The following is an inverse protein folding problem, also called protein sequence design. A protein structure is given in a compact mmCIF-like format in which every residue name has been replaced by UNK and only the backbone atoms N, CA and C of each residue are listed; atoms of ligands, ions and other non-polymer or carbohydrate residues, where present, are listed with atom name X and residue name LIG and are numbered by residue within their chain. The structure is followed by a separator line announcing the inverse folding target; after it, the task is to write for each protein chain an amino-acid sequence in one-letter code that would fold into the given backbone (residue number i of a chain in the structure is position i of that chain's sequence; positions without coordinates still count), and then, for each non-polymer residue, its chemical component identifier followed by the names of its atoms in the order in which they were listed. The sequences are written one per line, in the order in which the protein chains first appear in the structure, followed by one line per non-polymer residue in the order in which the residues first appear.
data_IF_945105860821
#
_entry.id   IF_945105860821
#
_cell.length_a   1.000
_cell.length_b   1.000
_cell.length_c   1.000
_cell.angle_alpha   90.00
_cell.angle_beta   90.00
_cell.angle_gamma   90.00
#
_symmetry.space_group_name_H-M   'P 1'
#
loop_
_entity.id
_entity.type
_entity.pdbx_description
1 polymer ?
#
# COMPACT_ATOMS: atom_id res chain seq x y z
N UNK A 1 -81.93 -22.12 -40.79
CA UNK A 1 -80.96 -21.16 -41.87
C UNK A 1 -81.18 -19.43 -40.75
N UNK A 2 -79.81 -19.10 -40.95
CA UNK A 2 -79.75 -17.59 -40.97
C UNK A 2 -79.66 -17.22 -39.45
N UNK A 3 -78.83 -17.35 -38.38
CA UNK A 3 -77.59 -16.33 -38.50
C UNK A 3 -78.25 -14.68 -38.10
N UNK A 4 -77.83 -14.44 -36.62
CA UNK A 4 -76.34 -13.09 -36.48
C UNK A 4 -76.15 -12.49 -36.02
N UNK A 5 -74.91 -11.99 -34.94
CA UNK A 5 -74.62 -11.37 -34.18
C UNK A 5 -74.17 -11.73 -32.84
N UNK A 6 -72.83 -11.24 -32.55
CA UNK A 6 -72.05 -10.43 -32.55
C UNK A 6 -70.73 -10.61 -31.92
N UNK A 7 -69.43 -9.83 -32.89
CA UNK A 7 -68.31 -9.75 -32.42
C UNK A 7 -67.89 -8.95 -31.64
N UNK A 8 -67.50 -8.88 -30.31
CA UNK A 8 -66.77 -7.33 -29.66
C UNK A 8 -65.40 -7.94 -29.36
N UNK A 9 -64.00 -7.20 -30.33
CA UNK A 9 -63.03 -7.48 -29.60
C UNK A 9 -62.80 -6.72 -28.50
N UNK A 10 -62.25 -7.73 -27.77
CA UNK A 10 -61.70 -7.16 -26.45
C UNK A 10 -59.90 -6.64 -26.89
N UNK A 11 -59.93 -5.26 -26.47
CA UNK A 11 -58.70 -4.37 -26.64
C UNK A 11 -57.93 -4.50 -24.76
N UNK A 12 -56.86 -4.69 -25.05
CA UNK A 12 -56.25 -5.53 -23.43
C UNK A 12 -54.91 -4.16 -23.86
N UNK A 13 -54.97 -3.49 -23.16
CA UNK A 13 -53.85 -2.13 -23.10
C UNK A 13 -53.39 -2.06 -21.77
N UNK A 14 -51.39 -3.05 -21.29
CA UNK A 14 -51.07 -3.42 -20.86
C UNK A 14 -50.47 -2.12 -20.40
N UNK A 15 -50.43 -1.79 -18.80
CA UNK A 15 -49.84 -0.56 -18.01
C UNK A 15 -48.52 -0.93 -17.82
N UNK A 16 -47.34 -1.13 -17.83
CA UNK A 16 -46.30 -1.15 -17.21
C UNK A 16 -45.67 -0.27 -16.81
N UNK A 17 -45.53 -0.13 -15.42
CA UNK A 17 -45.01 0.89 -14.49
C UNK A 17 -43.33 0.98 -14.19
N UNK A 18 -42.81 1.51 -14.55
CA UNK A 18 -41.26 0.59 -14.33
C UNK A 18 -41.16 1.84 -13.43
N UNK A 19 -40.81 1.13 -12.30
CA UNK A 19 -40.17 1.14 -10.88
C UNK A 19 -38.37 1.69 -10.84
N UNK A 20 -37.77 2.38 -11.21
CA UNK A 20 -36.37 2.57 -10.86
C UNK A 20 -35.34 2.29 -9.82
N UNK A 21 -36.08 1.37 -9.08
CA UNK A 21 -35.04 1.00 -8.00
C UNK A 21 -33.25 1.02 -8.01
N UNK A 22 -32.92 2.29 -7.62
CA UNK A 22 -31.19 2.63 -7.67
C UNK A 22 -30.60 1.74 -6.84
N UNK A 23 -29.70 0.87 -7.14
CA UNK A 23 -29.61 -0.48 -6.70
C UNK A 23 -28.43 0.61 -5.86
N UNK A 24 -28.33 0.12 -4.69
CA UNK A 24 -26.81 0.21 -3.77
C UNK A 24 -25.27 0.01 -4.13
N UNK A 25 -24.76 1.02 -4.18
CA UNK A 25 -23.32 1.06 -4.76
C UNK A 25 -22.95 -0.20 -3.69
N UNK A 26 -22.11 -1.31 -4.72
CA UNK A 26 -21.60 -2.38 -4.29
C UNK A 26 -20.43 -2.34 -3.68
N UNK A 27 -20.29 -2.83 -2.22
CA UNK A 27 -18.73 -2.23 -1.97
C UNK A 27 -17.90 -3.19 -2.26
N UNK A 28 -16.68 -2.40 -2.48
CA UNK A 28 -15.23 -2.85 -3.53
C UNK A 28 -14.90 -4.22 -2.64
N UNK A 29 -14.55 -5.08 -3.84
CA UNK A 29 -14.33 -6.19 -3.68
C UNK A 29 -12.78 -6.45 -3.35
N UNK A 30 -12.74 -7.19 -2.08
CA UNK A 30 -11.21 -7.40 -1.69
C UNK A 30 -10.44 -7.38 -2.64
N UNK A 31 -8.73 -7.28 -2.82
CA UNK A 31 -7.87 -7.82 -3.52
C UNK A 31 -7.77 -9.57 -3.61
N UNK A 32 -7.43 -10.33 -4.93
CA UNK A 32 -7.54 -11.66 -4.97
C UNK A 32 -6.15 -12.51 -4.09
N UNK A 33 -5.29 -11.65 -3.69
CA UNK A 33 -4.02 -11.72 -2.88
C UNK A 33 -5.53 -12.39 -1.21
N UNK A 34 -5.98 -10.98 -0.48
CA UNK A 34 -6.39 -11.10 0.15
C UNK A 34 -7.75 -12.31 0.92
N UNK A 35 -8.05 -12.84 -0.62
CA UNK A 35 -9.43 -13.74 -0.84
C UNK A 35 -8.26 -15.15 -0.67
N UNK A 36 -6.97 -15.07 -1.46
CA UNK A 36 -6.18 -16.65 -1.16
C UNK A 36 -5.82 -16.94 -0.06
N UNK A 37 -5.35 -15.83 0.88
CA UNK A 37 -4.49 -15.50 1.87
C UNK A 37 -5.91 -15.68 3.22
N UNK A 38 -7.07 -15.31 2.92
CA UNK A 38 -7.97 -15.96 3.90
C UNK A 38 -9.07 -17.50 3.76
N UNK A 39 -8.41 -17.72 2.59
CA UNK A 39 -8.62 -19.49 2.36
C UNK A 39 -7.32 -20.37 2.81
N UNK A 40 -6.47 -19.84 2.87
CA UNK A 40 -5.39 -20.30 3.02
C UNK A 40 -4.98 -20.70 4.46
N UNK A 41 -5.49 -19.70 5.09
CA UNK A 41 -5.68 -19.45 6.47
C UNK A 41 -6.65 -19.93 7.17
N UNK A 42 -7.88 -20.62 6.46
CA UNK A 42 -8.99 -21.38 6.83
C UNK A 42 -8.62 -23.15 6.78
N UNK A 43 -8.03 -23.01 5.50
CA UNK A 43 -7.57 -24.40 5.23
C UNK A 43 -6.12 -24.99 6.03
N UNK A 44 -5.68 -23.99 6.87
CA UNK A 44 -4.11 -24.11 7.80
C UNK A 44 -4.82 -24.02 9.33
N UNK A 45 -5.81 -24.35 9.51
CA UNK A 45 -6.96 -24.08 10.88
C UNK A 45 -7.06 -23.60 11.63
N UNK A 46 -6.55 -21.97 10.93
CA UNK A 46 -6.62 -20.87 11.46
C UNK A 46 -8.56 -19.64 10.87
N UNK A 47 -9.05 -20.77 11.56
CA UNK A 47 -10.87 -20.44 11.12
C UNK A 47 -10.81 -18.61 11.52
N UNK A 48 -10.49 -18.19 12.96
CA UNK A 48 -10.63 -17.20 13.43
C UNK A 48 -9.99 -15.88 12.57
N UNK A 49 -8.77 -16.09 12.51
CA UNK A 49 -8.07 -15.23 11.66
C UNK A 49 -8.67 -15.03 10.37
N UNK A 50 -9.02 -16.00 9.57
CA UNK A 50 -9.59 -16.04 8.44
C UNK A 50 -10.96 -15.37 8.31
N UNK A 51 -11.78 -15.58 9.19
CA UNK A 51 -13.05 -14.61 9.38
C UNK A 51 -12.65 -12.66 9.93
N UNK A 52 -11.77 -12.87 10.60
CA UNK A 52 -11.27 -11.45 11.11
C UNK A 52 -10.99 -10.78 9.80
N UNK A 53 -9.97 -11.68 8.93
CA UNK A 53 -9.52 -10.89 7.62
C UNK A 53 -10.53 -10.39 6.41
N UNK A 54 -11.85 -11.36 6.37
CA UNK A 54 -12.94 -11.31 5.44
C UNK A 54 -13.91 -10.02 6.27
N UNK A 55 -13.83 -9.91 7.37
CA UNK A 55 -14.02 -8.89 8.04
C UNK A 55 -14.25 -7.51 7.87
N UNK A 56 -12.32 -7.21 8.26
CA UNK A 56 -11.54 -6.01 7.79
C UNK A 56 -11.73 -5.92 6.84
N UNK A 57 -11.86 -6.70 5.64
CA UNK A 57 -10.91 -6.59 4.68
C UNK A 57 -11.25 -5.37 3.45
N UNK A 58 -12.85 -5.08 4.12
CA UNK A 58 -13.64 -4.01 2.96
C UNK A 58 -13.45 -2.86 3.45
N UNK A 59 -12.79 -2.54 4.79
CA UNK A 59 -12.34 -1.03 5.81
C UNK A 59 -10.92 -0.94 6.20
N UNK A 60 -10.18 -2.05 4.99
CA UNK A 60 -8.37 -2.02 5.28
C UNK A 60 -8.59 -0.92 3.99
N UNK A 61 -7.61 0.07 4.22
CA UNK A 61 -7.14 0.93 2.73
C UNK A 61 -6.42 0.46 1.70
N UNK A 62 -6.78 -1.70 1.00
CA UNK A 62 -6.82 -1.99 0.38
C UNK A 62 -7.00 -1.62 -0.99
N UNK A 63 -5.76 -1.39 -1.59
CA UNK A 63 -5.85 -1.16 -3.73
C UNK A 63 -7.14 -2.04 -4.00
N UNK A 64 -7.96 -1.19 -4.82
CA UNK A 64 -9.08 -2.43 -5.59
C UNK A 64 -8.66 -3.82 -5.96
N UNK A 65 -9.24 -4.19 -6.40
CA UNK A 65 -9.10 -6.09 -6.69
C UNK A 65 -8.12 -6.15 -7.14
N UNK A 66 -7.55 -5.38 -8.39
CA UNK A 66 -6.68 -5.22 -9.38
C UNK A 66 -4.80 -4.90 -8.74
N UNK A 67 -4.99 -4.06 -7.38
CA UNK A 67 -4.26 -3.70 -6.95
C UNK A 67 -2.93 -4.36 -5.99
N UNK A 68 -2.03 -4.56 -6.30
CA UNK A 68 -0.63 -4.80 -5.23
C UNK A 68 -1.46 -4.55 -4.04
N UNK A 69 -1.46 -5.59 -3.20
CA UNK A 69 -1.26 -5.18 -1.89
C UNK A 69 -0.04 -5.35 -1.29
N UNK A 70 0.41 -4.36 -0.39
CA UNK A 70 1.10 -4.66 0.66
C UNK A 70 0.73 -4.85 2.40
N UNK A 71 0.94 -6.43 2.19
CA UNK A 71 0.21 -6.50 3.77
C UNK A 71 1.11 -7.72 4.08
N UNK A 72 1.03 -7.77 5.56
CA UNK A 72 1.89 -8.71 6.33
C UNK A 72 0.64 -9.38 7.55
N UNK A 73 0.06 -10.16 7.59
CA UNK A 73 -0.85 -10.98 8.67
C UNK A 73 0.25 -11.50 9.97
N UNK A 74 -0.01 -11.14 10.99
CA UNK A 74 0.50 -12.39 12.29
C UNK A 74 -0.91 -13.00 12.56
N UNK A 75 -0.94 -14.18 12.36
CA UNK A 75 -2.08 -14.66 12.83
C UNK A 75 -1.68 -16.23 14.29
N UNK A 76 -2.36 -15.22 15.12
CA UNK A 76 -2.46 -16.23 16.41
C UNK A 76 -3.35 -17.65 15.70
N UNK A 77 -3.28 -18.89 16.42
CA UNK A 77 -4.10 -19.87 16.21
C UNK A 77 -5.11 -19.87 17.15
N UNK A 78 -6.12 -20.33 16.74
CA UNK A 78 -7.72 -20.81 16.94
C UNK A 78 -7.77 -20.65 18.48
N UNK A 79 -6.78 -21.75 19.10
CA UNK A 79 -6.90 -21.77 20.33
C UNK A 79 -6.66 -20.34 21.02
N UNK A 80 -5.57 -18.81 20.86
CA UNK A 80 -5.76 -18.13 21.73
C UNK A 80 -6.84 -17.20 21.49
N UNK A 81 -7.67 -17.46 20.29
CA UNK A 81 -8.82 -16.69 19.69
C UNK A 81 -9.88 -17.58 21.22
N UNK A 82 -10.34 -18.85 21.44
CA UNK A 82 -10.91 -19.07 22.50
C UNK A 82 -11.07 -19.18 24.13
N UNK A 83 -9.30 -18.74 23.92
CA UNK A 83 -9.20 -18.40 25.49
C UNK A 83 -9.30 -17.00 26.03
N UNK A 84 -8.90 -15.95 24.79
CA UNK A 84 -9.25 -14.58 24.97
C UNK A 84 -10.77 -14.40 24.93
N UNK A 85 -11.79 -14.88 24.61
CA UNK A 85 -13.07 -14.41 23.88
C UNK A 85 -13.05 -13.67 22.61
N UNK A 86 -13.97 -12.66 23.19
CA UNK A 86 -14.11 -11.78 21.82
C UNK A 86 -12.94 -10.56 22.04
N UNK A 87 -12.14 -10.79 21.05
CA UNK A 87 -11.07 -9.72 21.38
C UNK A 87 -11.43 -8.15 20.92
N UNK A 88 -11.17 -7.05 21.49
CA UNK A 88 -11.77 -5.96 20.74
C UNK A 88 -11.02 -5.75 19.18
N UNK A 89 -11.66 -4.73 18.35
CA UNK A 89 -11.03 -4.42 17.16
C UNK A 89 -9.60 -3.90 17.23
N UNK A 90 -9.34 -3.08 17.55
CA UNK A 90 -7.87 -2.22 18.14
C UNK A 90 -6.63 -3.59 18.43
N UNK A 91 -7.23 -4.89 19.34
CA UNK A 91 -6.06 -5.66 19.67
C UNK A 91 -6.09 -6.58 18.12
N UNK A 92 -7.27 -6.96 17.51
CA UNK A 92 -7.04 -7.85 15.61
C UNK A 92 -6.24 -6.40 14.97
N UNK A 93 -6.13 -5.35 14.69
CA UNK A 93 -5.50 -4.56 14.18
C UNK A 93 -4.23 -4.78 14.45
N UNK A 94 -3.95 -5.16 15.32
CA UNK A 94 -2.58 -5.05 15.84
C UNK A 94 -1.57 -5.87 15.14
N UNK A 95 -2.59 -7.42 14.52
CA UNK A 95 -2.09 -8.31 13.76
C UNK A 95 -1.61 -8.15 12.41
N UNK A 96 -2.08 -6.90 11.86
CA UNK A 96 -1.86 -6.26 10.71
C UNK A 96 -0.84 -5.37 10.42
N UNK A 97 0.24 -5.24 9.64
CA UNK A 97 1.44 -4.73 9.57
C UNK A 97 0.93 -4.29 7.49
N UNK A 98 1.00 -2.67 7.17
CA UNK A 98 0.90 -2.29 5.87
C UNK A 98 2.05 -2.38 5.15
N UNK A 99 2.83 -3.18 5.88
CA UNK A 99 4.19 -3.61 4.75
C UNK A 99 4.70 -5.00 4.74
N UNK A 100 5.04 -5.40 3.54
CA UNK A 100 5.12 -6.48 2.86
C UNK A 100 6.71 -7.05 3.88
N UNK A 101 6.37 -7.95 4.76
CA UNK A 101 8.09 -8.00 5.43
C UNK A 101 8.00 -9.53 5.24
N UNK A 102 9.08 -9.48 4.21
CA UNK A 102 9.59 -11.09 3.88
C UNK A 102 10.51 -12.06 5.72
N UNK A 103 10.57 -13.06 5.39
CA UNK A 103 11.74 -13.67 6.30
C UNK A 103 12.85 -13.21 6.49
N UNK A 104 13.43 -13.00 5.24
CA UNK A 104 14.63 -11.66 5.38
C UNK A 104 14.78 -10.59 6.22
N UNK A 105 13.82 -9.83 5.53
CA UNK A 105 13.18 -8.66 6.28
C UNK A 105 13.37 -8.59 7.39
N UNK A 106 12.86 -9.75 8.53
CA UNK A 106 12.20 -9.76 9.94
C UNK A 106 13.37 -10.08 10.07
N UNK A 107 14.28 -10.47 9.82
CA UNK A 107 15.56 -11.09 10.64
C UNK A 107 16.82 -10.45 10.40
N UNK A 108 16.76 -9.28 9.48
CA UNK A 108 17.29 -7.89 9.09
C UNK A 108 17.30 -7.14 10.63
N UNK A 109 16.25 -6.83 10.81
CA UNK A 109 16.14 -5.78 11.85
C UNK A 109 16.22 -6.07 13.24
N UNK A 110 17.23 -4.96 13.80
CA UNK A 110 17.70 -5.19 15.06
C UNK A 110 16.25 -5.18 16.22
N UNK A 111 17.01 -6.14 17.53
CA UNK A 111 15.91 -5.87 18.23
C UNK A 111 15.77 -4.30 18.77
N UNK A 112 14.44 -3.85 19.06
CA UNK A 112 13.78 -2.78 19.10
C UNK A 112 13.26 -2.41 18.42
N UNK A 113 13.61 -2.66 17.08
CA UNK A 113 12.52 -2.15 15.83
C UNK A 113 11.30 -1.97 15.94
N UNK A 114 10.93 -1.02 14.96
CA UNK A 114 9.52 -0.79 15.66
C UNK A 114 9.02 -1.04 13.89
N UNK A 115 7.64 -2.08 14.06
CA UNK A 115 7.16 -2.51 13.13
C UNK A 115 5.45 -1.39 13.16
N UNK A 116 5.22 -0.73 11.70
CA UNK A 116 4.07 -0.40 12.11
C UNK A 116 2.68 -1.46 11.83
N UNK A 117 1.08 -1.21 12.88
CA UNK A 117 0.51 -1.54 12.05
C UNK A 117 -0.66 -1.16 12.14
N UNK A 118 -1.79 -1.69 11.78
CA UNK A 118 -2.83 -1.18 11.33
C UNK A 118 -4.19 -0.71 13.03
N UNK A 119 -3.36 -0.98 13.94
CA UNK A 119 -4.13 -0.32 15.31
C UNK A 119 -3.84 0.87 15.28
N UNK A 120 -4.74 1.93 15.81
CA UNK A 120 -4.47 3.21 15.85
C UNK A 120 -3.70 3.77 17.16
N UNK A 121 -2.48 4.17 16.65
CA UNK A 121 -1.13 4.55 17.23
C UNK A 121 -0.22 3.64 18.50
N UNK A 122 -0.64 2.47 17.89
CA UNK A 122 -0.02 1.31 18.15
C UNK A 122 1.23 0.82 17.72
N UNK A 123 2.39 0.52 17.46
CA UNK A 123 2.92 0.02 16.84
C UNK A 123 3.50 -1.37 18.12
N UNK A 124 4.52 -2.69 17.28
CA UNK A 124 5.00 -3.86 17.19
C UNK A 124 6.23 -3.63 17.28
N UNK A 125 7.17 -4.65 18.06
CA UNK A 125 8.95 -4.62 17.96
C UNK A 125 8.78 -5.39 18.12
N UNK A 126 10.14 -5.46 17.34
CA UNK A 126 11.20 -6.73 17.43
C UNK A 126 11.73 -6.72 18.71
N UNK A 127 11.71 -8.36 19.40
CA UNK A 127 12.46 -9.27 20.56
C UNK A 127 12.88 -9.99 20.12
N UNK A 128 13.18 -10.07 19.08
CA UNK A 128 14.00 -11.60 18.66
C UNK A 128 15.45 -11.52 19.97
N UNK A 129 15.68 -13.04 20.21
CA UNK A 129 16.42 -12.72 20.87
C UNK A 129 18.35 -12.89 20.36
N UNK A 130 18.81 -12.41 20.59
CA UNK A 130 20.25 -12.28 20.50
C UNK A 130 21.17 -13.36 20.77
N UNK A 131 20.62 -14.37 21.78
CA UNK A 131 21.18 -15.76 21.09
C UNK A 131 20.69 -16.95 20.64
N UNK A 132 19.47 -16.42 20.13
CA UNK A 132 18.71 -17.16 18.81
C UNK A 132 19.00 -16.41 17.44
N UNK A 133 19.50 -16.36 16.25
CA UNK A 133 19.56 -15.47 15.28
C UNK A 133 18.84 -15.80 14.21
N UNK A 134 18.32 -17.07 14.40
CA UNK A 134 17.45 -17.96 13.18
C UNK A 134 15.82 -17.28 13.69
N UNK A 135 15.43 -17.29 14.85
CA UNK A 135 14.20 -17.08 15.71
C UNK A 135 13.52 -15.64 15.42
N UNK A 136 12.34 -15.37 14.90
CA UNK A 136 12.08 -13.88 15.25
C UNK A 136 11.04 -13.87 16.48
N UNK A 137 10.88 -13.14 16.69
CA UNK A 137 10.09 -12.76 17.64
C UNK A 137 9.38 -11.57 18.09
N UNK A 138 8.31 -11.03 18.32
CA UNK A 138 7.47 -9.87 18.05
C UNK A 138 6.78 -9.29 19.17
N UNK A 139 7.12 -7.95 19.70
CA UNK A 139 6.70 -8.12 21.18
C UNK A 139 6.33 -9.21 22.15
N UNK A 140 7.40 -10.27 22.13
CA UNK A 140 7.76 -10.97 22.92
C UNK A 140 6.93 -12.39 22.26
N UNK A 141 6.28 -12.65 21.30
CA UNK A 141 5.59 -13.34 20.64
C UNK A 141 6.04 -13.95 19.74
N UNK A 142 6.43 -15.43 19.57
CA UNK A 142 7.42 -16.15 18.59
C UNK A 142 6.70 -15.93 17.03
N UNK A 143 7.14 -15.71 16.03
CA UNK A 143 7.03 -15.82 14.41
C UNK A 143 7.48 -17.01 14.12
N UNK A 144 6.49 -17.91 13.20
CA UNK A 144 7.56 -19.32 13.11
C UNK A 144 7.16 -19.09 11.27
N UNK A 145 8.43 -19.64 11.08
CA UNK A 145 8.55 -19.92 9.65
C UNK A 145 8.50 -21.21 9.32
N UNK A 146 8.13 -21.64 7.51
CA UNK A 146 8.07 -20.58 6.68
C UNK A 146 6.56 -19.93 7.15
N UNK A 147 6.13 -18.96 6.18
CA UNK A 147 4.86 -17.95 6.40
C UNK A 147 4.07 -19.07 6.07
N UNK A 148 2.70 -19.14 6.44
CA UNK A 148 1.30 -19.69 5.75
C UNK A 148 1.17 -19.62 4.44
N UNK A 149 1.22 -18.69 3.87
CA UNK A 149 1.24 -17.89 2.64
C UNK A 149 1.82 -16.80 2.46
N UNK A 150 2.54 -16.83 1.26
CA UNK A 150 3.32 -15.59 0.59
C UNK A 150 3.40 -15.65 -1.20
N UNK A 151 2.56 -14.42 -1.28
CA UNK A 151 2.29 -14.53 -2.87
C UNK A 151 3.52 -12.71 -3.61
N UNK A 152 3.95 -12.40 -2.09
CA UNK A 152 4.99 -10.98 -2.34
C UNK A 152 4.20 -10.12 -2.46
N UNK A 153 2.84 -9.89 -2.22
CA UNK A 153 2.14 -9.19 -1.50
C UNK A 153 1.36 -9.28 -0.26
N UNK A 154 0.75 -10.33 -0.07
CA UNK A 154 0.33 -10.67 1.35
C UNK A 154 1.05 -11.74 1.76
N UNK A 155 1.58 -11.43 3.19
CA UNK A 155 2.51 -11.96 3.77
C UNK A 155 2.00 -12.90 5.00
N UNK A 156 1.59 -14.27 5.39
CA UNK A 156 0.83 -14.58 6.33
C UNK A 156 1.99 -15.25 7.58
N UNK A 157 2.02 -15.03 8.72
CA UNK A 157 2.80 -15.66 10.00
C UNK A 157 1.69 -16.61 10.39
N UNK A 158 1.97 -17.65 11.07
CA UNK A 158 1.73 -18.25 12.30
C UNK A 158 2.71 -17.49 13.62
N UNK A 159 1.95 -17.25 14.37
CA UNK A 159 2.32 -16.57 15.55
C UNK A 159 1.97 -17.50 16.87
N UNK A 160 2.77 -17.47 18.33
CA UNK A 160 2.31 -18.22 19.60
C UNK A 160 0.92 -17.74 20.07
N UNK A 161 0.64 -16.67 20.11
CA UNK A 161 -0.55 -15.91 20.69
C UNK A 161 -1.03 -14.27 20.04
N UNK A 162 -1.53 -13.80 20.54
CA UNK A 162 -2.26 -12.65 20.72
C UNK A 162 -0.84 -11.67 21.53
N UNK A 163 -0.56 -10.28 20.17
CA UNK A 163 0.47 -9.42 20.75
C UNK A 163 -0.47 -8.65 21.88
N UNK A 164 0.45 -7.79 22.59
CA UNK A 164 -0.79 -7.06 23.93
C UNK A 164 -0.80 -5.41 23.59
N UNK A 165 -1.69 -5.03 23.82
CA UNK A 165 -2.02 -3.57 23.38
C UNK A 165 -1.48 -2.90 24.34
N UNK A 166 -0.89 -3.52 25.14
CA UNK A 166 0.33 -2.82 26.77
C UNK A 166 1.20 -2.74 26.58
N UNK A 167 1.97 -3.39 25.36
CA UNK A 167 3.23 -4.29 25.16
C UNK A 167 4.29 -2.84 25.34
N UNK A 168 5.14 -3.15 26.29
CA UNK A 168 6.29 -1.97 26.98
C UNK A 168 7.32 -2.91 26.35
N UNK A 169 8.37 -2.36 25.96
CA UNK A 169 9.79 -2.92 25.86
C UNK A 169 10.11 -2.40 26.98
N UNK A 170 10.82 -3.67 28.37
CA UNK A 170 11.45 -4.02 29.02
C UNK A 170 12.53 -3.01 29.30
N UNK A 171 12.83 -1.70 29.13
CA UNK A 171 14.22 -1.48 29.34
C UNK A 171 15.44 -2.32 30.53
N UNK A 172 15.88 -2.67 29.77
CA UNK A 172 17.00 -3.36 30.75
C UNK A 172 17.51 -2.29 31.90
N UNK A 173 17.73 -2.63 32.93
CA UNK A 173 18.14 -1.74 33.88
C UNK A 173 19.28 -1.54 33.62
N UNK A 174 20.15 -0.67 33.75
CA UNK A 174 21.29 -0.09 32.98
C UNK A 174 22.60 -1.43 33.81
N UNK A 175 23.46 -2.47 33.09
CA UNK A 175 24.13 -2.85 34.51
C UNK A 175 25.00 -1.67 34.56
N UNK A 176 25.27 -2.16 35.74
CA UNK A 176 26.10 -1.42 36.53
C UNK A 176 27.73 -2.10 36.15
N UNK A 177 28.16 -1.97 35.14
CA UNK A 177 29.55 -2.33 33.89
C UNK A 177 29.69 -0.77 33.36
N UNK A 178 30.82 -0.32 34.01
CA UNK A 178 31.41 0.49 32.70
C UNK A 178 31.91 0.08 31.58
N UNK A 179 30.88 0.70 30.68
CA UNK A 179 31.24 -0.06 29.12
C UNK A 179 32.51 0.61 29.00
N UNK A 180 33.67 -0.22 28.93
CA UNK A 180 34.79 0.02 27.89
C UNK A 180 33.90 0.37 26.55
N UNK A 181 33.97 1.63 26.01
CA UNK A 181 33.24 1.90 24.58
C UNK A 181 33.94 1.55 24.06
N UNK A 182 33.97 0.13 23.35
CA UNK A 182 34.38 -0.13 22.29
C UNK A 182 32.68 0.35 21.12
N UNK A 183 31.93 1.28 21.42
CA UNK A 183 30.96 1.80 20.80
C UNK A 183 31.85 2.08 19.00
N UNK A 184 31.59 0.92 18.60
CA UNK A 184 32.05 0.78 17.18
C UNK A 184 30.41 0.85 16.67
N UNK A 185 29.29 1.96 16.53
CA UNK A 185 28.46 2.19 15.88
C UNK A 185 28.77 1.77 14.34
N UNK A 186 27.92 0.62 14.14
CA UNK A 186 28.21 0.28 13.06
C UNK A 186 27.73 1.66 12.05
N UNK A 187 28.43 1.82 11.00
CA UNK A 187 28.82 2.63 9.89
C UNK A 187 27.52 2.40 9.40
N UNK A 188 25.93 2.82 9.34
CA UNK A 188 25.09 2.88 8.08
C UNK A 188 26.08 2.77 7.04
N UNK A 189 26.03 1.82 6.05
CA UNK A 189 26.66 2.06 4.69
C UNK A 189 25.41 2.79 4.01
N UNK A 190 26.62 4.07 4.05
CA UNK A 190 25.67 5.20 3.74
C UNK A 190 25.29 5.57 2.16
N UNK A 191 24.99 4.98 1.64
CA UNK A 191 24.68 4.89 0.01
C UNK A 191 23.63 4.55 -0.11
N UNK A 192 21.90 4.99 0.14
CA UNK A 192 20.88 4.87 -0.48
C UNK A 192 21.12 4.49 -1.94
N UNK A 193 20.78 3.92 -2.73
CA UNK A 193 20.78 3.60 -4.23
C UNK A 193 20.13 5.33 -4.62
N UNK A 194 19.58 5.57 -3.78
CA UNK A 194 18.53 6.89 -4.46
C UNK A 194 19.53 7.92 -4.44
N UNK A 195 20.45 8.05 -2.98
CA UNK A 195 20.97 8.94 -2.71
C UNK A 195 21.78 10.52 -3.72
N UNK A 196 21.40 9.99 -5.09
CA UNK A 196 22.07 10.77 -6.48
C UNK A 196 21.02 11.26 -6.52
N UNK A 197 20.30 10.64 -6.70
CA UNK A 197 18.78 11.13 -6.65
C UNK A 197 17.94 12.13 -5.66
N UNK A 198 17.96 11.60 -4.63
CA UNK A 198 17.55 12.42 -3.50
C UNK A 198 18.05 13.63 -3.08
N UNK A 199 19.40 13.30 -3.29
CA UNK A 199 20.28 14.77 -3.23
C UNK A 199 19.79 15.81 -4.12
N UNK A 200 19.35 15.75 -5.28
CA UNK A 200 19.53 16.08 -6.55
C UNK A 200 17.63 16.55 -6.22
N UNK A 201 16.99 16.00 -5.84
CA UNK A 201 15.65 16.21 -5.48
C UNK A 201 15.74 17.55 -4.42
N UNK A 202 16.40 16.91 -3.07
CA UNK A 202 16.24 18.00 -2.10
C UNK A 202 16.70 19.40 -2.58
N UNK A 203 17.79 19.19 -3.27
CA UNK A 203 17.93 21.01 -3.80
C UNK A 203 17.49 21.53 -5.01
N UNK A 204 16.13 20.75 -4.86
CA UNK A 204 15.26 21.82 -6.04
C UNK A 204 13.84 21.46 -5.04
N UNK A 205 13.77 21.40 -4.18
CA UNK A 205 12.58 21.65 -3.46
C UNK A 205 11.66 20.78 -3.62
N UNK A 206 11.95 19.16 -3.90
CA UNK A 206 11.44 17.81 -3.38
C UNK A 206 11.63 17.07 -2.33
N UNK A 207 11.84 18.27 -1.64
CA UNK A 207 12.44 17.14 -0.36
C UNK A 207 11.43 15.59 0.34
N UNK A 208 10.56 15.79 0.27
CA UNK A 208 9.37 14.92 0.64
C UNK A 208 9.39 13.70 0.01
N UNK A 209 9.50 13.89 -1.73
CA UNK A 209 9.98 12.90 -2.35
C UNK A 209 11.40 12.17 -2.62
N UNK A 210 12.18 12.86 -2.18
CA UNK A 210 13.43 12.86 -1.66
C UNK A 210 13.13 11.48 -0.24
N UNK A 211 13.12 11.97 0.56
CA UNK A 211 12.84 11.07 2.06
C UNK A 211 11.67 9.79 1.88
N UNK A 212 10.61 10.15 0.51
CA UNK A 212 10.15 8.66 0.11
C UNK A 212 11.26 8.17 -0.70
N UNK A 213 11.97 8.13 -1.25
CA UNK A 213 13.12 7.63 -2.00
C UNK A 213 14.20 6.86 -1.38
N UNK A 214 14.67 8.04 0.01
CA UNK A 214 15.66 7.34 1.00
C UNK A 214 14.90 6.35 2.15
N UNK A 215 14.02 6.58 1.74
CA UNK A 215 12.78 5.87 3.40
C UNK A 215 12.64 4.21 2.41
N UNK A 216 13.02 3.76 1.71
CA UNK A 216 12.93 2.22 0.97
C UNK A 216 12.29 1.40 1.93
N UNK A 217 11.25 1.30 1.54
CA UNK A 217 10.08 0.24 2.14
C UNK A 217 11.13 -0.98 1.45
N UNK A 218 11.43 -1.60 2.16
CA UNK A 218 12.32 -2.68 1.46
C UNK A 218 11.75 -3.68 1.02
N UNK A 219 11.33 -3.25 -0.20
CA UNK A 219 10.53 -4.54 -1.16
C UNK A 219 10.36 -4.07 -2.53
N UNK A 220 9.61 -2.69 -2.91
CA UNK A 220 8.82 -2.44 -3.97
C UNK A 220 9.38 -1.82 -5.04
N UNK A 221 10.61 -1.07 -4.77
CA UNK A 221 10.93 -0.66 -6.09
C UNK A 221 12.69 -1.39 -6.12
N UNK A 222 12.63 -2.39 -5.30
CA UNK A 222 13.67 -3.42 -6.31
C UNK A 222 13.77 -4.87 -4.95
N UNK A 223 13.15 -5.57 -5.83
CA UNK A 223 13.56 -7.21 -5.98
C UNK A 223 12.62 -8.41 -6.68
N UNK A 224 12.96 -8.18 -7.72
CA UNK A 224 13.24 -9.89 -8.40
C UNK A 224 14.47 -10.45 -8.27
N UNK A 225 13.89 -11.59 -8.03
CA UNK A 225 14.90 -12.43 -6.87
C UNK A 225 15.96 -13.12 -7.90
N UNK A 226 15.71 -12.73 -9.67
CA UNK A 226 16.27 -12.73 -10.40
C UNK A 226 16.69 -11.21 -11.42
N UNK A 227 17.74 -11.25 -11.87
CA UNK A 227 18.59 -10.82 -12.12
C UNK A 227 18.37 -9.36 -13.19
N UNK A 228 16.72 -9.13 -13.03
CA UNK A 228 16.03 -7.84 -13.84
C UNK A 228 15.78 -6.72 -13.15
N UNK A 229 17.01 -5.65 -13.33
CA UNK A 229 16.91 -4.31 -12.66
C UNK A 229 15.40 -3.62 -12.60
N UNK A 230 14.10 -3.56 -11.78
CA UNK A 230 12.86 -3.40 -12.33
C UNK A 230 12.79 -1.64 -12.75
N UNK A 231 13.34 -1.09 -13.90
CA UNK A 231 12.96 0.13 -14.56
C UNK A 231 12.08 1.12 -13.75
N UNK A 232 12.18 2.31 -13.58
CA UNK A 232 11.18 3.27 -12.82
C UNK A 232 11.32 4.84 -13.50
N UNK A 233 9.76 5.26 -13.58
CA UNK A 233 9.91 6.34 -13.97
C UNK A 233 9.12 7.19 -12.58
N UNK A 234 9.16 7.70 -12.15
CA UNK A 234 8.94 8.96 -10.91
C UNK A 234 8.62 10.33 -11.24
N UNK A 235 7.28 10.59 -10.95
CA UNK A 235 6.18 12.02 -11.13
C UNK A 235 6.37 12.87 -9.87
N UNK A 236 7.38 13.39 -9.66
CA UNK A 236 7.76 14.45 -8.19
C UNK A 236 6.73 15.64 -8.41
N UNK A 237 5.11 15.46 -7.81
CA UNK A 237 5.23 16.86 -7.43
C UNK A 237 6.01 17.75 -6.55
N UNK A 238 5.65 19.21 -6.82
CA UNK A 238 6.56 20.00 -5.24
C UNK A 238 6.53 19.86 -4.04
N UNK A 239 7.02 20.02 -2.97
CA UNK A 239 6.52 19.62 -1.49
C UNK A 239 5.48 20.49 -0.93
N UNK A 240 5.16 21.62 -1.54
CA UNK A 240 3.95 22.29 -1.34
C UNK A 240 2.02 21.53 -1.46
N UNK A 241 2.39 20.78 -2.85
CA UNK A 241 1.27 19.66 -3.27
C UNK A 241 0.97 18.71 -1.97
N UNK A 242 2.18 18.46 -1.54
CA UNK A 242 2.27 17.62 -0.57
C UNK A 242 2.29 17.96 1.00
N UNK A 243 2.05 19.05 1.17
CA UNK A 243 2.09 19.51 2.52
C UNK A 243 0.49 18.99 3.01
N UNK A 244 -0.80 19.61 2.53
CA UNK A 244 -2.28 19.35 2.94
C UNK A 244 -2.56 17.57 3.30
N UNK A 245 -1.75 17.08 2.75
CA UNK A 245 -2.06 14.95 3.13
C UNK A 245 -1.06 14.48 3.90
N UNK A 246 0.00 15.48 4.72
CA UNK A 246 0.35 15.04 5.87
C UNK A 246 -0.06 15.23 7.23
N UNK A 247 0.02 13.75 7.32
CA UNK A 247 -1.15 13.13 8.43
C UNK A 247 -1.67 11.54 8.78
N UNK A 248 -2.35 11.35 7.12
CA UNK A 248 -2.77 9.85 7.26
C UNK A 248 -1.90 9.08 6.61
N UNK A 249 -1.21 8.36 7.38
CA UNK A 249 0.14 7.22 7.05
C UNK A 249 -0.40 6.07 5.92
N UNK A 250 -1.38 5.53 5.94
CA UNK A 250 -2.13 5.08 4.76
C UNK A 250 -1.99 5.75 3.24
N UNK A 251 -2.92 6.61 3.61
CA UNK A 251 -3.71 7.88 2.39
C UNK A 251 -2.32 8.05 2.15
N UNK A 252 -1.51 8.65 2.55
CA UNK A 252 -0.11 8.90 2.07
C UNK A 252 0.84 8.41 1.19
N UNK A 253 1.00 6.92 1.87
CA UNK A 253 1.83 5.91 1.17
C UNK A 253 0.55 5.90 -0.37
N UNK A 254 -0.37 5.48 -0.66
CA UNK A 254 -1.34 5.17 -1.79
C UNK A 254 -1.39 6.20 -2.99
N UNK A 255 -0.73 7.59 -2.16
CA UNK A 255 -0.99 8.82 -2.91
C UNK A 255 0.33 8.90 -3.54
N UNK A 256 1.72 8.52 -3.19
CA UNK A 256 3.07 8.70 -3.61
C UNK A 256 3.15 7.66 -4.31
N UNK A 257 2.48 6.29 -4.68
CA UNK A 257 2.43 4.92 -5.45
C UNK A 257 1.60 5.31 -6.55
N UNK A 258 0.95 6.22 -7.01
CA UNK A 258 0.53 7.25 -8.39
C UNK A 258 1.08 7.75 -8.87
N UNK A 259 2.45 8.14 -8.80
CA UNK A 259 3.56 9.08 -8.42
C UNK A 259 4.41 8.44 -9.56
N UNK A 260 4.46 6.73 -9.39
CA UNK A 260 5.42 5.48 -9.82
C UNK A 260 4.58 4.85 -11.01
N UNK A 261 5.91 4.70 -12.20
CA UNK A 261 5.56 3.68 -12.98
C UNK A 261 6.41 2.67 -12.95
N UNK A 262 6.44 1.28 -13.27
CA UNK A 262 7.25 0.52 -13.30
C UNK A 262 8.08 -0.08 -14.91
N UNK A 263 8.14 1.19 -15.07
CA UNK A 263 8.90 1.57 -16.74
C UNK A 263 9.93 2.78 -16.74
N UNK A 264 11.50 2.62 -17.14
CA UNK A 264 11.83 3.96 -17.22
C UNK A 264 12.10 4.52 -18.84
N UNK A 265 11.17 5.87 -18.74
CA UNK A 265 10.66 6.51 -19.82
C UNK A 265 11.14 8.08 -19.42
N UNK A 266 12.14 8.51 -20.92
CA UNK A 266 12.73 9.91 -20.68
C UNK A 266 11.55 10.76 -21.40
N UNK A 267 11.64 12.01 -21.02
CA UNK A 267 10.89 12.85 -21.21
C UNK A 267 11.03 13.30 -23.00
N UNK A 268 11.85 12.95 -23.30
CA UNK A 268 11.98 12.73 -25.24
C UNK A 268 11.36 11.55 -25.90
N UNK A 269 10.71 10.77 -25.14
CA UNK A 269 10.05 9.28 -25.72
C UNK A 269 8.48 10.09 -25.36
N UNK A 270 8.40 10.76 -24.09
CA UNK A 270 6.85 10.92 -23.05
C UNK A 270 6.87 12.32 -24.89
N UNK A 271 7.53 12.97 -25.74
CA UNK A 271 7.45 13.93 -26.27
C UNK A 271 7.18 13.20 -27.71
N UNK A 272 7.48 11.27 -27.60
CA UNK A 272 7.04 11.06 -29.20
C UNK A 272 6.00 10.24 -29.31
N UNK A 273 5.09 10.15 -27.85
CA UNK A 273 4.32 9.27 -27.84
C UNK A 273 2.74 9.97 -28.42
N UNK A 274 2.02 9.13 -28.83
CA UNK A 274 0.86 9.61 -29.00
C UNK A 274 -0.48 10.03 -28.27
N UNK A 275 -1.12 10.95 -28.27
CA UNK A 275 -1.79 11.50 -27.55
C UNK A 275 -2.83 10.47 -26.66
N UNK A 276 -2.89 10.48 -25.78
CA UNK A 276 -4.01 9.43 -25.09
C UNK A 276 -2.90 8.26 -25.19
N UNK A 277 -1.76 8.11 -24.71
CA UNK A 277 -0.99 6.92 -24.99
C UNK A 277 -1.03 6.86 -23.02
N UNK A 278 -1.54 5.54 -22.47
CA UNK A 278 -2.15 4.57 -21.51
C UNK A 278 -0.82 4.00 -21.08
N UNK A 279 0.06 3.96 -20.17
CA UNK A 279 1.36 3.33 -19.74
C UNK A 279 0.69 2.60 -18.38
N UNK A 280 0.58 1.77 -17.79
CA UNK A 280 0.29 0.94 -16.48
C UNK A 280 1.57 1.79 -15.25
N UNK A 281 0.69 1.75 -14.87
CA UNK A 281 1.62 2.51 -12.97
C UNK A 281 1.67 1.37 -11.78
N UNK A 282 2.18 2.02 -11.04
CA UNK A 282 2.08 1.04 -9.62
C UNK A 282 1.55 0.37 -9.05
N UNK A 283 0.16 1.31 -9.60
CA UNK A 283 -1.08 0.85 -8.66
C UNK A 283 -2.43 0.56 -9.36
N UNK A 284 -2.40 -0.92 -9.44
CA UNK A 284 -3.64 -1.33 -10.53
C UNK A 284 -4.69 -0.63 -10.53
N UNK A 285 -5.11 -0.52 -11.74
CA UNK A 285 -6.51 0.10 -11.70
C UNK A 285 -6.36 1.30 -12.05
N UNK A 286 -5.05 2.23 -11.78
CA UNK A 286 -4.88 3.23 -12.41
C UNK A 286 -3.58 3.40 -13.43
N UNK A 287 -3.71 4.36 -14.49
CA UNK A 287 -2.85 4.57 -15.88
C UNK A 287 -2.59 5.20 -15.99
N UNK A 288 -1.71 6.15 -15.86
CA UNK A 288 -0.61 7.15 -16.30
C UNK A 288 -1.66 7.64 -18.29
N UNK A 289 -1.95 8.22 -18.34
CA UNK A 289 -2.49 8.93 -19.74
C UNK A 289 -1.35 10.17 -19.40
N UNK A 290 -0.94 9.74 -20.92
CA UNK A 290 0.26 10.99 -21.29
C UNK A 290 -0.57 11.46 -22.62
N UNK A 291 -0.95 12.94 -22.14
CA UNK A 291 -1.61 13.83 -22.99
C UNK A 291 -0.84 14.87 -23.49
N UNK A 292 -1.31 15.92 -24.41
CA UNK A 292 -0.26 16.90 -24.76
C UNK A 292 -0.91 18.29 -24.88
N UNK A 293 -0.73 19.21 -24.83
CA UNK A 293 -1.81 20.61 -24.81
C UNK A 293 -1.26 20.66 -26.08
N UNK A 294 -2.04 20.95 -26.77
CA UNK A 294 -2.07 21.30 -28.26
C UNK A 294 -1.49 22.98 -28.28
N UNK A 295 -1.89 24.35 -27.37
CA UNK A 295 -1.73 25.62 -27.37
C UNK A 295 -0.45 25.79 -26.33
N UNK A 296 -0.15 24.81 -25.29
CA UNK A 296 1.34 25.19 -24.56
C UNK A 296 2.68 24.34 -25.11
N UNK A 297 1.98 23.18 -25.71
CA UNK A 297 3.16 22.26 -26.48
C UNK A 297 3.87 21.48 -25.20
N UNK A 298 2.76 21.68 -24.21
CA UNK A 298 3.37 20.99 -23.02
C UNK A 298 2.95 19.01 -22.59
N UNK A 299 3.66 18.70 -22.19
CA UNK A 299 3.25 17.00 -22.06
C UNK A 299 2.74 17.03 -20.53
N UNK A 300 1.78 15.87 -20.42
CA UNK A 300 0.77 15.86 -19.04
C UNK A 300 0.58 14.53 -19.22
N UNK A 301 0.58 13.99 -17.52
CA UNK A 301 0.60 12.95 -16.93
C UNK A 301 -0.83 12.90 -16.13
N UNK A 302 -1.96 12.21 -16.59
CA UNK A 302 -3.05 12.45 -16.04
C UNK A 302 -3.62 13.78 -15.85
N UNK A 303 -3.69 14.69 -16.83
CA UNK A 303 -3.96 16.04 -16.91
C UNK A 303 -2.89 17.10 -15.74
N UNK A 304 -2.20 16.30 -15.55
CA UNK A 304 -0.98 16.92 -14.39
C UNK A 304 0.00 17.55 -15.53
N UNK A 305 0.57 18.87 -15.55
CA UNK A 305 1.62 18.99 -16.48
C UNK A 305 3.28 18.93 -15.84
N UNK A 306 3.83 18.31 -16.80
CA UNK A 306 5.25 17.98 -16.60
C UNK A 306 6.37 19.24 -16.43
N UNK A 307 6.66 20.14 -15.34
CA UNK A 307 7.21 21.25 -15.27
C UNK A 307 8.77 21.16 -15.45
N UNK A 308 9.37 19.58 -14.85
CA UNK A 308 10.43 19.58 -14.60
C UNK A 308 11.20 18.68 -15.30
N UNK A 309 11.26 18.43 -16.33
CA UNK A 309 11.59 16.97 -17.23
C UNK A 309 13.03 16.41 -17.10
N UNK A 310 13.17 15.14 -16.96
CA UNK A 310 14.26 14.80 -16.77
C UNK A 310 15.18 15.25 -15.34
N UNK A 311 14.26 15.73 -14.30
CA UNK A 311 14.91 15.96 -13.25
C UNK A 311 16.13 15.42 -12.48
N UNK A 312 16.02 14.07 -12.84
CA UNK A 312 16.86 13.27 -12.59
C UNK A 312 17.11 11.62 -13.30
N UNK A 313 18.41 11.52 -13.77
CA UNK A 313 18.17 10.33 -14.90
C UNK A 313 19.85 9.72 -14.60
N UNK A 314 18.83 8.31 -14.68
CA UNK A 314 19.81 6.54 -14.76
C UNK A 314 19.87 5.95 -15.05
N UNK A 315 20.42 4.80 -15.18
CA UNK A 315 19.72 3.37 -15.93
C UNK A 315 19.01 3.18 -15.63
N UNK A 316 18.46 3.27 -14.86
CA UNK A 316 17.52 2.01 -14.01
C UNK A 316 16.00 3.32 -13.51
N UNK A 317 16.40 4.06 -13.18
CA UNK A 317 15.65 5.46 -12.92
C UNK A 317 15.41 7.03 -13.69
N UNK A 318 14.13 7.10 -13.70
CA UNK A 318 14.02 8.65 -14.18
C UNK A 318 12.96 9.05 -13.26
N UNK A 319 13.07 10.82 -13.20
CA UNK A 319 12.46 11.75 -12.25
C UNK A 319 12.09 12.73 -13.36
N UNK A 320 10.56 12.92 -12.86
CA UNK A 320 10.26 13.98 -13.99
C UNK A 320 9.21 15.23 -12.85
N UNK A 321 9.84 16.38 -12.75
CA UNK A 321 8.93 17.38 -11.57
C UNK A 321 7.36 17.33 -12.53
N UNK A 322 6.42 17.48 -11.89
CA UNK A 322 5.10 17.85 -12.34
C UNK A 322 4.63 18.99 -11.50
N UNK A 323 3.56 19.52 -11.96
CA UNK A 323 2.69 20.60 -11.43
C UNK A 323 1.27 20.16 -10.53
N UNK A 324 1.73 19.57 -9.56
CA UNK A 324 0.24 18.90 -8.74
C UNK A 324 0.37 17.78 -8.66
N UNK A 325 -1.03 17.09 -7.71
CA UNK A 325 -1.01 15.56 -7.94
C UNK A 325 -1.64 14.67 -8.95
N UNK A 326 -1.29 13.44 -8.75
CA UNK A 326 -1.98 12.53 -10.13
C UNK A 326 -3.21 12.24 -9.19
N UNK A 327 -4.22 12.68 -9.68
CA UNK A 327 -5.87 12.41 -9.16
C UNK A 327 -5.76 10.75 -9.32
N UNK A 328 -6.88 10.39 -8.22
CA UNK A 328 -7.67 8.71 -8.69
C UNK A 328 -8.56 9.13 -9.80
N UNK A 329 -8.51 8.69 -10.41
CA UNK A 329 -9.52 8.21 -11.91
C UNK A 329 -10.77 7.52 -11.45
N UNK A 330 -12.07 8.47 -10.13
CA UNK A 330 -12.90 8.74 -10.41
C UNK A 330 -13.55 9.27 -9.61
N UNK A 331 -13.24 10.91 -9.83
CA UNK A 331 -14.94 11.70 -9.81
C UNK A 331 -14.73 12.22 -8.14
N UNK A 332 -13.40 12.16 -7.34
CA UNK A 332 -13.39 13.01 -5.50
C UNK A 332 -12.60 14.10 -6.47
N UNK A 333 -12.36 15.00 -6.35
CA UNK A 333 -11.41 15.99 -6.07
C UNK A 333 -11.29 15.97 -4.41
N UNK A 334 -10.46 15.84 -4.29
CA UNK A 334 -9.51 15.69 -2.63
C UNK A 334 -9.30 17.65 -2.44
N UNK A 335 -10.44 18.33 -2.15
CA UNK A 335 -10.23 19.55 -2.29
C UNK A 335 -11.82 20.33 -1.91
N UNK A 336 -11.60 20.30 -0.55
CA UNK A 336 -12.69 20.92 0.68
C UNK A 336 -11.83 22.30 0.54
N UNK A 337 -12.10 22.90 -0.42
CA UNK A 337 -11.79 24.34 -0.44
C UNK A 337 -11.96 24.75 0.96
N UNK A 338 -11.14 25.65 1.21
CA UNK A 338 -10.77 26.55 2.89
C UNK A 338 -11.48 27.78 1.27
N UNK A 339 -12.58 28.09 1.55
CA UNK A 339 -13.10 29.09 1.71
C UNK A 339 -12.55 30.28 2.64
N UNK A 340 -11.88 30.90 1.81
CA UNK A 340 -11.39 32.16 1.98
C UNK A 340 -11.97 33.64 1.46
N UNK A 341 -12.96 34.30 2.41
CA UNK A 341 -13.61 35.40 1.91
C UNK A 341 -12.46 37.02 3.07
#
# INVERSE_FOLDING_TARGET
MASLKLQLPLLLISLSVLSTVSQPESSPTPPQSIINAAETLANSGYTAMSLTLQLIAPTLPLPSSDSPTALTIFSPPDDAFSNSGQPPLSLLLLHFSPLTLSPASLLSLPFASTIPSLSPSKHLFITSDSDQPKQISINNVKVHEPPIFDDGFAIVYAIDNFFTLSFTLATADPPSANPKSNFQCLKLESTSRFEEASGVLRSRGYSIIADFLDLQMTGYLGRSEDDDVTNWTVFAPVDGDLVPFSGELFSYSSLLMRHLAPCRVEYSVLEEMANGTVVSNSVNGLSLEITRDEIEESVMVNGVEITAPDLYKSDWLVIHGILGLIPKLNGDYDGDGANIS
#
